data_IF_904195952984
#
_entry.id   IF_904195952984
#
_cell.length_a   1.000
_cell.length_b   1.000
_cell.length_c   1.000
_cell.angle_alpha   90.00
_cell.angle_beta   90.00
_cell.angle_gamma   90.00
#
_symmetry.space_group_name_H-M   'P 1'
#
loop_
_entity.id
_entity.type
_entity.pdbx_description
1 polymer ?
#
# COMPACT_ATOMS: atom_id res chain seq x y z
N UNK A 1 5.20 -22.48 -7.56
CA UNK A 1 5.64 -22.55 -8.73
C UNK A 1 6.56 -22.72 -8.94
N UNK A 2 7.08 -22.95 -10.27
CA UNK A 2 8.85 -24.13 -10.43
C UNK A 2 8.94 -24.61 -8.77
N UNK A 3 9.96 -24.76 -8.15
CA UNK A 3 10.28 -25.54 -7.19
C UNK A 3 9.47 -24.83 -5.76
N UNK A 4 8.71 -23.84 -5.62
CA UNK A 4 8.19 -23.46 -4.41
C UNK A 4 6.87 -24.15 -4.68
N UNK A 5 6.40 -25.32 -3.25
CA UNK A 5 4.62 -25.32 -2.94
C UNK A 5 4.42 -23.91 -2.40
N UNK A 6 3.08 -24.51 -3.00
CA UNK A 6 1.97 -23.29 -3.16
C UNK A 6 0.65 -23.72 -2.52
N UNK A 7 -0.12 -22.83 -1.56
CA UNK A 7 -1.73 -23.20 -1.87
C UNK A 7 -2.30 -22.42 -1.76
N UNK A 8 -3.45 -22.80 -2.79
CA UNK A 8 -4.20 -21.44 -3.53
C UNK A 8 -5.37 -21.85 -2.67
N UNK A 9 -6.12 -21.04 -2.23
CA UNK A 9 -7.60 -20.85 -1.54
C UNK A 9 -8.55 -20.29 -2.39
N UNK A 10 -9.92 -20.95 -2.76
CA UNK A 10 -11.17 -20.69 -3.58
C UNK A 10 -12.02 -20.51 -3.18
N UNK A 11 -12.14 -20.63 -1.53
CA UNK A 11 -13.32 -20.82 -0.78
C UNK A 11 -13.45 -19.14 -0.09
N UNK A 12 -14.42 -18.22 0.00
CA UNK A 12 -14.16 -17.09 0.58
C UNK A 12 -14.74 -17.20 2.13
N UNK A 13 -15.48 -18.16 2.76
CA UNK A 13 -15.37 -18.69 4.02
C UNK A 13 -14.15 -18.64 4.42
N UNK A 14 -13.51 -19.88 4.10
CA UNK A 14 -12.03 -20.25 4.57
C UNK A 14 -11.10 -19.13 4.41
N UNK A 15 -10.94 -18.17 3.43
CA UNK A 15 -10.44 -16.96 3.11
C UNK A 15 -10.24 -16.06 4.31
N UNK A 16 -11.49 -16.02 4.76
CA UNK A 16 -11.78 -14.77 5.94
C UNK A 16 -11.47 -15.50 7.36
N UNK A 17 -12.05 -16.64 7.30
CA UNK A 17 -11.15 -17.43 8.57
C UNK A 17 -10.18 -17.49 8.82
N UNK A 18 -9.32 -17.75 7.43
CA UNK A 18 -7.51 -18.07 7.37
C UNK A 18 -7.05 -16.60 8.14
N UNK A 19 -7.50 -15.78 7.29
CA UNK A 19 -6.73 -13.57 7.46
C UNK A 19 -6.91 -13.32 8.70
N UNK A 20 -8.25 -14.05 9.34
CA UNK A 20 -8.64 -13.62 10.88
C UNK A 20 -7.86 -14.56 11.76
N UNK A 21 -6.37 -14.95 11.66
CA UNK A 21 -6.11 -16.01 12.57
C UNK A 21 -4.40 -15.20 12.22
N UNK A 22 -4.03 -15.26 13.03
CA UNK A 22 -2.50 -14.53 13.35
C UNK A 22 -1.82 -15.60 12.72
N UNK A 23 -1.78 -16.65 12.94
CA UNK A 23 -0.79 -18.08 12.25
C UNK A 23 -0.73 -17.46 11.15
N UNK A 24 -1.50 -16.98 9.93
CA UNK A 24 -1.84 -17.15 8.47
C UNK A 24 -1.32 -15.24 8.15
N UNK A 25 -0.74 -14.48 9.17
CA UNK A 25 -0.55 -12.94 8.79
C UNK A 25 0.94 -12.74 8.47
N UNK A 26 1.96 -13.88 8.45
CA UNK A 26 3.18 -13.84 7.58
C UNK A 26 3.01 -13.53 6.07
N UNK A 27 3.93 -12.17 5.71
CA UNK A 27 4.46 -12.05 4.32
C UNK A 27 5.17 -13.45 3.96
N UNK A 28 4.70 -13.98 2.74
CA UNK A 28 5.64 -14.76 1.47
C UNK A 28 6.70 -14.07 1.62
N UNK A 29 7.77 -14.99 1.10
CA UNK A 29 9.68 -14.35 0.46
C UNK A 29 8.60 -13.63 -0.71
N UNK A 30 8.53 -12.58 -0.65
CA UNK A 30 8.10 -11.56 -2.30
C UNK A 30 9.70 -10.79 -2.66
N UNK A 31 10.41 -11.86 -3.01
CA UNK A 31 11.68 -11.35 -3.08
C UNK A 31 11.36 -10.04 -4.72
N UNK A 32 10.61 -10.15 -5.37
CA UNK A 32 10.09 -9.12 -6.19
C UNK A 32 9.89 -8.11 -6.00
N UNK A 33 9.29 -7.49 -4.72
CA UNK A 33 8.96 -6.71 -4.24
C UNK A 33 9.57 -6.10 -3.07
N UNK A 34 11.03 -6.53 -2.57
CA UNK A 34 12.13 -6.06 -2.21
C UNK A 34 13.10 -5.22 -2.84
N UNK A 35 13.13 -3.74 -2.47
CA UNK A 35 13.81 -2.62 -2.73
C UNK A 35 15.37 -3.18 -2.69
N UNK A 36 15.21 -3.61 -1.55
CA UNK A 36 17.02 -4.48 -1.15
C UNK A 36 17.08 -5.81 -1.79
N UNK A 37 18.28 -6.05 -2.20
CA UNK A 37 18.72 -7.29 -2.77
C UNK A 37 18.70 -9.04 -1.33
N UNK A 38 19.20 -8.37 -0.51
CA UNK A 38 19.62 -8.99 0.59
C UNK A 38 18.55 -9.24 2.11
N UNK A 39 17.96 -8.03 2.31
CA UNK A 39 17.01 -8.33 3.28
C UNK A 39 15.92 -7.61 3.18
N UNK A 40 14.77 -8.23 4.00
CA UNK A 40 13.03 -7.67 4.06
C UNK A 40 13.34 -6.81 4.93
N UNK A 41 12.85 -5.31 4.86
CA UNK A 41 12.94 -4.25 5.44
C UNK A 41 11.45 -3.24 5.43
N UNK A 42 11.17 -3.13 6.63
CA UNK A 42 10.08 -2.19 6.61
C UNK A 42 8.54 -2.70 6.62
N UNK A 43 7.70 -1.99 6.66
CA UNK A 43 6.11 -2.92 7.01
C UNK A 43 5.75 -4.04 6.21
N UNK A 44 6.11 -3.77 5.01
CA UNK A 44 5.11 -4.59 3.99
C UNK A 44 5.75 -5.69 3.49
N UNK A 45 7.37 -5.98 3.72
CA UNK A 45 8.30 -7.31 3.38
C UNK A 45 7.84 -8.19 5.16
N UNK A 46 8.45 -7.57 5.92
CA UNK A 46 9.28 -7.86 7.21
C UNK A 46 7.99 -9.14 7.76
N UNK A 47 8.50 -10.30 8.91
CA UNK A 47 7.96 -10.66 9.42
C UNK A 47 8.28 -10.66 10.79
N UNK A 48 7.39 -11.41 11.96
CA UNK A 48 7.17 -11.48 13.08
C UNK A 48 7.61 -10.17 14.66
N UNK A 49 8.13 -10.18 15.66
CA UNK A 49 8.14 -9.18 16.80
C UNK A 49 8.37 -7.80 15.40
N UNK A 50 9.30 -7.81 14.70
CA UNK A 50 10.07 -6.64 13.83
C UNK A 50 8.54 -5.74 13.38
N UNK A 51 8.12 -6.87 12.42
CA UNK A 51 6.61 -6.17 11.58
C UNK A 51 5.99 -5.73 12.46
N UNK A 52 5.33 -6.01 13.37
CA UNK A 52 4.49 -6.03 14.54
C UNK A 52 5.35 -4.52 15.64
N UNK A 53 6.18 -4.28 15.17
CA UNK A 53 6.78 -3.19 16.07
C UNK A 53 6.51 -1.80 15.11
N UNK A 54 6.98 -2.20 14.19
CA UNK A 54 7.38 -0.99 12.71
C UNK A 54 5.42 -0.60 12.70
N UNK A 55 4.79 -1.66 12.43
CA UNK A 55 3.29 -1.40 12.12
C UNK A 55 2.68 -0.77 13.72
N UNK A 56 2.88 -0.94 14.28
CA UNK A 56 2.15 -0.09 16.06
C UNK A 56 2.76 1.09 15.52
N UNK A 57 4.35 1.47 15.62
CA UNK A 57 4.35 2.78 15.42
C UNK A 57 4.25 3.48 14.20
N UNK A 58 4.12 3.00 13.01
CA UNK A 58 3.64 3.81 11.79
C UNK A 58 2.41 4.17 11.73
N UNK A 59 1.32 3.05 12.01
CA UNK A 59 -0.17 3.28 12.54
C UNK A 59 -0.42 4.51 13.86
N UNK A 60 0.49 4.54 14.98
CA UNK A 60 0.50 5.47 15.83
C UNK A 60 0.88 6.89 14.91
N UNK A 61 1.49 7.22 14.32
CA UNK A 61 2.04 8.25 14.12
C UNK A 61 1.20 8.72 12.54
N UNK A 62 0.43 7.92 11.71
CA UNK A 62 -0.15 8.21 11.12
C UNK A 62 -1.85 8.57 11.48
N UNK A 63 -1.91 7.97 12.33
CA UNK A 63 -3.60 8.56 13.30
C UNK A 63 -2.86 10.16 14.11
N UNK A 64 -1.69 10.37 14.48
CA UNK A 64 -1.16 11.71 15.03
C UNK A 64 -1.33 13.12 13.80
N UNK A 65 -0.93 12.55 12.48
CA UNK A 65 -1.08 12.85 11.13
C UNK A 65 -2.26 13.51 10.55
N UNK A 66 -3.28 12.85 11.15
CA UNK A 66 -5.05 12.87 10.43
C UNK A 66 -5.18 11.85 9.97
N UNK A 67 -4.68 10.98 9.78
CA UNK A 67 -5.55 9.67 8.74
C UNK A 67 -6.45 9.21 9.69
N UNK A 68 -7.83 9.53 9.10
CA UNK A 68 -9.10 9.08 9.68
C UNK A 68 -9.69 10.22 10.32
N UNK A 69 -9.17 11.61 10.07
CA UNK A 69 -9.61 13.11 10.41
C UNK A 69 -9.99 13.59 9.65
N UNK A 70 -10.02 15.09 9.80
CA UNK A 70 -10.49 16.29 9.26
C UNK A 70 -9.48 16.47 8.26
N UNK A 71 -8.57 16.45 8.78
CA UNK A 71 -7.21 17.54 8.80
C UNK A 71 -6.76 16.64 7.47
N UNK A 72 -6.58 15.26 6.74
CA UNK A 72 -5.90 14.34 6.14
C UNK A 72 -7.13 14.52 4.52
N UNK A 73 -8.62 15.09 5.09
CA UNK A 73 -9.38 14.79 4.14
C UNK A 73 -9.18 16.67 3.56
N UNK A 74 -8.71 17.42 3.97
CA UNK A 74 -8.79 18.48 3.43
C UNK A 74 -7.50 19.03 2.65
N UNK A 75 -6.42 18.21 3.33
CA UNK A 75 -5.03 18.14 2.34
C UNK A 75 -5.62 17.44 0.84
N UNK A 76 -6.87 16.41 0.83
CA UNK A 76 -6.75 15.24 -0.09
C UNK A 76 -7.77 16.22 -1.00
N UNK A 77 -8.62 16.90 -0.50
CA UNK A 77 -9.69 17.77 -1.40
C UNK A 77 -8.80 18.78 -2.05
N UNK A 78 -7.46 19.49 -1.53
CA UNK A 78 -6.90 20.60 -1.71
C UNK A 78 -6.18 19.87 -3.19
N UNK A 79 -4.92 18.68 -2.78
CA UNK A 79 -4.23 18.31 -4.48
C UNK A 79 -5.07 17.60 -5.55
N UNK A 80 -6.37 17.38 -5.02
CA UNK A 80 -7.84 16.70 -5.81
C UNK A 80 -7.96 18.53 -7.03
N UNK A 81 -8.31 19.24 -6.07
CA UNK A 81 -8.51 20.93 -6.89
C UNK A 81 -7.47 21.03 -7.54
N UNK A 82 -5.91 21.08 -7.24
CA UNK A 82 -5.46 21.08 -7.70
C UNK A 82 -5.08 20.16 -9.59
N UNK A 83 -4.77 19.34 -9.12
CA UNK A 83 -4.99 18.14 -10.20
C UNK A 83 -6.12 18.27 -11.14
N UNK A 84 -7.36 18.84 -11.03
CA UNK A 84 -8.82 18.88 -11.70
C UNK A 84 -8.39 20.29 -12.07
N UNK A 85 -7.68 21.75 -11.91
CA UNK A 85 -7.06 22.57 -12.71
C UNK A 85 -5.91 22.20 -13.50
N UNK A 86 -5.13 21.10 -13.47
CA UNK A 86 -4.15 21.09 -14.29
C UNK A 86 -4.71 20.35 -15.52
N UNK A 87 -5.29 19.32 -15.45
CA UNK A 87 -6.21 18.68 -16.31
C UNK A 87 -7.30 19.37 -17.53
N UNK A 88 -7.46 20.87 -16.61
CA UNK A 88 -8.14 21.60 -17.61
C UNK A 88 -7.34 22.39 -18.39
N UNK A 89 -6.10 22.74 -17.73
CA UNK A 89 -4.66 23.72 -18.69
C UNK A 89 -5.15 22.92 -20.12
N UNK A 90 -5.52 21.10 -20.06
CA UNK A 90 -4.75 20.54 -21.47
C UNK A 90 -6.58 19.97 -22.17
N UNK A 91 -7.55 20.48 -21.36
CA UNK A 91 -8.40 20.24 -22.12
C UNK A 91 -8.71 20.50 -23.40
N UNK A 92 -9.26 19.65 -24.56
CA UNK A 92 -9.77 20.10 -25.94
C UNK A 92 -8.42 19.31 -26.63
N UNK A 93 -7.08 19.58 -26.05
CA UNK A 93 -6.01 19.28 -26.85
C UNK A 93 -5.28 17.71 -26.53
N UNK A 94 -5.33 17.03 -27.85
CA UNK A 94 -4.55 15.65 -27.80
C UNK A 94 -3.27 15.84 -27.57
N UNK A 95 -3.13 14.95 -25.84
CA UNK A 95 -1.75 14.73 -25.18
C UNK A 95 -1.54 13.69 -24.57
N UNK A 96 -0.21 13.72 -24.29
CA UNK A 96 -0.24 12.52 -23.29
C UNK A 96 -0.66 12.55 -22.07
N UNK A 97 -0.90 11.62 -21.26
CA UNK A 97 -1.55 11.12 -20.05
C UNK A 97 -1.19 12.20 -19.42
N UNK A 98 -1.65 12.93 -18.70
CA UNK A 98 -1.05 13.77 -17.51
C UNK A 98 -0.04 13.35 -16.62
N UNK A 99 1.59 14.14 -16.28
CA UNK A 99 2.25 13.50 -15.65
C UNK A 99 2.01 13.52 -14.23
N UNK A 100 1.15 14.41 -13.68
CA UNK A 100 1.02 15.07 -12.31
C UNK A 100 -0.14 13.36 -11.89
N UNK A 101 -0.35 12.86 -12.71
CA UNK A 101 -1.19 11.05 -11.60
C UNK A 101 -0.29 10.11 -12.45
N UNK A 102 0.85 10.19 -12.82
CA UNK A 102 2.09 9.37 -13.05
C UNK A 102 2.59 9.41 -11.93
N UNK A 103 2.49 7.82 -11.64
CA UNK A 103 3.24 7.52 -10.34
C UNK A 103 4.81 8.11 -10.06
N UNK A 104 5.18 8.65 -9.27
CA UNK A 104 6.69 9.29 -8.96
C UNK A 104 7.59 8.08 -8.70
N UNK A 105 8.30 8.30 -9.48
CA UNK A 105 9.00 6.48 -8.85
C UNK A 105 9.62 6.68 -7.52
#
# INVERSE_FOLDING_TARGET
MGSRFLVFLSDYKLIKELFSSQTFANRPDLSTLTLSEDRSVGMVATNGPHWQEIRRFTLRHLRDLGMGKSRILSTVHYEVSELVKEIKKETGKPGPFPRALESRP
#
